data_IF_700379123213
#
_entry.id   IF_700379123213
#
_cell.length_a   1.000
_cell.length_b   1.000
_cell.length_c   1.000
_cell.angle_alpha   90.00
_cell.angle_beta   90.00
_cell.angle_gamma   90.00
#
_symmetry.space_group_name_H-M   'P 1'
#
loop_
_entity.id
_entity.type
_entity.pdbx_description
1 polymer ?
#
# COMPACT_ATOMS: atom_id res chain seq x y z
N UNK A 1 19.48 13.33 -11.41
CA UNK A 1 18.73 13.62 -12.51
C UNK A 1 17.16 13.62 -11.68
N UNK A 2 16.68 14.92 -11.18
CA UNK A 2 15.03 14.93 -11.23
C UNK A 2 14.69 15.98 -10.68
N UNK A 3 14.68 17.20 -11.02
CA UNK A 3 14.65 18.28 -9.55
C UNK A 3 12.58 18.48 -9.65
N UNK A 4 12.12 17.76 -8.67
CA UNK A 4 10.96 17.95 -8.45
C UNK A 4 10.44 19.12 -7.61
N UNK A 5 10.66 20.60 -8.79
CA UNK A 5 10.27 21.63 -8.60
C UNK A 5 8.90 22.22 -8.94
N UNK A 6 7.47 22.12 -8.52
CA UNK A 6 6.25 22.23 -9.27
C UNK A 6 5.89 23.09 -8.57
N UNK A 7 5.83 23.76 -7.53
CA UNK A 7 5.39 25.36 -6.92
C UNK A 7 4.19 25.11 -7.73
N UNK A 8 2.90 24.82 -7.78
CA UNK A 8 1.34 24.68 -8.02
C UNK A 8 1.59 26.13 -8.34
N UNK A 9 1.50 27.02 -9.73
CA UNK A 9 1.47 27.91 -10.12
C UNK A 9 -0.15 28.21 -10.32
N UNK A 10 -0.82 28.59 -8.96
CA UNK A 10 -2.26 28.94 -8.69
C UNK A 10 -2.54 30.12 -9.59
N UNK A 11 -3.11 30.38 -10.62
CA UNK A 11 -4.17 31.31 -11.29
C UNK A 11 -4.62 32.26 -10.50
N UNK A 12 -4.40 33.26 -9.55
CA UNK A 12 -4.58 34.44 -8.81
C UNK A 12 -5.60 35.06 -9.53
N UNK A 13 -5.44 35.41 -11.17
CA UNK A 13 -6.36 36.07 -11.90
C UNK A 13 -7.42 36.46 -11.17
N UNK A 14 -8.29 37.57 -11.02
CA UNK A 14 -9.58 37.53 -10.63
C UNK A 14 -11.14 37.04 -11.93
N UNK A 15 -12.27 36.28 -10.94
CA UNK A 15 -13.23 35.80 -11.75
C UNK A 15 -13.87 36.38 -12.91
N UNK A 16 -13.55 38.26 -12.72
CA UNK A 16 -14.26 39.12 -13.26
C UNK A 16 -13.77 39.21 -14.99
N UNK A 17 -14.90 39.24 -15.67
CA UNK A 17 -14.78 38.97 -17.38
C UNK A 17 -14.15 39.61 -18.06
N UNK A 18 -13.80 41.15 -17.47
CA UNK A 18 -12.94 41.55 -18.35
C UNK A 18 -11.46 41.33 -17.93
N UNK A 19 -10.71 40.50 -17.75
CA UNK A 19 -9.58 39.56 -17.96
C UNK A 19 -9.15 38.28 -18.01
N UNK A 20 -10.15 37.58 -18.79
CA UNK A 20 -10.06 36.22 -18.95
C UNK A 20 -9.05 35.25 -19.37
N UNK A 21 -8.51 36.97 -20.25
CA UNK A 21 -7.28 36.18 -21.14
C UNK A 21 -6.02 35.62 -20.58
N UNK A 22 -5.51 35.79 -19.40
CA UNK A 22 -4.80 35.42 -18.52
C UNK A 22 -4.79 33.49 -18.17
N UNK A 23 -6.52 33.44 -17.90
CA UNK A 23 -7.23 32.20 -16.94
C UNK A 23 -7.02 31.57 -18.26
N UNK A 24 -7.55 31.72 -19.75
CA UNK A 24 -7.55 30.69 -20.76
C UNK A 24 -6.17 30.31 -20.63
N UNK A 25 -5.22 31.29 -21.31
CA UNK A 25 -3.50 30.68 -21.19
C UNK A 25 -3.05 29.49 -19.93
N UNK A 26 -3.56 29.82 -18.79
CA UNK A 26 -3.33 29.29 -17.58
C UNK A 26 -3.94 27.81 -17.71
N UNK A 27 -5.65 27.49 -18.26
CA UNK A 27 -5.84 26.85 -18.28
C UNK A 27 -5.55 25.59 -19.30
N UNK A 28 -5.39 26.41 -20.49
CA UNK A 28 -5.26 25.68 -21.51
C UNK A 28 -3.98 24.61 -21.43
N UNK A 29 -2.87 25.63 -20.74
CA UNK A 29 -1.70 24.72 -20.42
C UNK A 29 -1.27 23.59 -19.16
N UNK A 30 -2.54 23.97 -18.44
CA UNK A 30 -3.26 22.70 -17.88
C UNK A 30 -3.64 21.54 -18.40
N UNK A 31 -4.55 21.71 -19.10
CA UNK A 31 -5.27 20.91 -20.13
C UNK A 31 -4.41 19.51 -21.03
N UNK A 32 -3.22 20.64 -21.28
CA UNK A 32 -1.84 20.13 -22.19
C UNK A 32 -1.50 18.92 -21.26
N UNK A 33 -1.21 19.41 -20.02
CA UNK A 33 -0.04 18.35 -18.85
C UNK A 33 -1.08 17.67 -18.56
N UNK A 34 -2.36 17.51 -18.44
CA UNK A 34 -3.17 16.51 -17.64
C UNK A 34 -2.67 15.02 -17.06
N UNK A 35 -2.62 14.69 -16.34
CA UNK A 35 -2.81 13.16 -16.48
C UNK A 35 -4.12 12.32 -16.87
N UNK A 36 -3.59 11.37 -17.82
CA UNK A 36 -4.41 9.77 -17.84
C UNK A 36 -5.48 9.54 -16.73
N UNK A 37 -6.60 9.14 -17.17
CA UNK A 37 -7.46 8.28 -15.86
C UNK A 37 -6.85 7.40 -15.65
N UNK A 38 -5.73 6.38 -16.48
CA UNK A 38 -5.56 5.30 -15.76
C UNK A 38 -4.13 5.60 -15.02
N UNK A 39 -3.54 6.26 -14.57
CA UNK A 39 -2.35 6.75 -13.98
C UNK A 39 -3.03 7.67 -12.95
N UNK A 40 -4.51 8.51 -12.98
CA UNK A 40 -5.01 8.52 -11.73
C UNK A 40 -5.62 7.30 -10.83
N UNK A 41 -5.79 6.08 -11.78
CA UNK A 41 -6.27 5.41 -10.85
C UNK A 41 -5.74 4.46 -10.17
N UNK A 42 -3.96 4.01 -11.11
CA UNK A 42 -3.06 3.48 -10.02
C UNK A 42 -2.29 4.08 -9.10
N UNK A 43 -2.34 5.50 -9.30
CA UNK A 43 -1.98 6.57 -7.77
C UNK A 43 -2.74 6.03 -6.49
N UNK A 44 -4.34 5.41 -7.01
CA UNK A 44 -4.84 5.65 -6.41
C UNK A 44 -6.05 6.97 -5.78
N UNK A 45 -6.24 8.15 -6.81
CA UNK A 45 -6.61 9.13 -7.15
C UNK A 45 -8.24 9.18 -7.44
N UNK A 46 -8.50 8.06 -8.44
CA UNK A 46 -9.36 7.99 -9.02
C UNK A 46 -10.20 6.55 -8.81
N UNK A 47 -11.60 6.18 -8.26
CA UNK A 47 -11.84 4.46 -8.05
C UNK A 47 -11.69 4.10 -9.57
N UNK A 48 -11.27 2.53 -9.50
CA UNK A 48 -11.43 1.78 -10.53
C UNK A 48 -12.79 1.44 -10.65
N UNK A 49 -13.45 1.81 -10.74
CA UNK A 49 -15.31 1.69 -11.01
C UNK A 49 -16.03 1.94 -12.09
N UNK A 50 -16.43 1.05 -13.11
CA UNK A 50 -17.40 1.48 -14.26
C UNK A 50 -18.89 1.89 -13.50
N UNK A 51 -18.61 1.46 -12.00
CA UNK A 51 -20.49 2.04 -11.15
C UNK A 51 -20.18 3.62 -11.54
N UNK A 52 -21.89 3.86 -11.57
CA UNK A 52 -22.20 5.45 -11.42
C UNK A 52 -21.70 6.08 -10.48
N UNK A 53 -21.06 7.48 -10.18
CA UNK A 53 -20.55 7.90 -9.33
C UNK A 53 -21.65 8.08 -7.81
N UNK A 54 -22.86 7.70 -7.94
CA UNK A 54 -23.26 7.73 -7.34
C UNK A 54 -23.69 6.50 -5.87
N UNK A 55 -23.08 5.32 -6.76
CA UNK A 55 -23.29 3.86 -6.25
C UNK A 55 -21.59 3.37 -6.06
N UNK A 56 -20.64 3.83 -6.19
CA UNK A 56 -19.34 3.84 -5.95
C UNK A 56 -18.73 3.84 -4.39
N UNK A 57 -19.33 4.30 -3.32
CA UNK A 57 -19.18 3.97 -2.34
C UNK A 57 -19.78 2.82 -1.41
N UNK A 58 -21.38 2.63 -2.34
CA UNK A 58 -21.61 1.43 -1.89
C UNK A 58 -21.15 -0.01 -2.42
N UNK A 59 -20.26 0.22 -3.49
CA UNK A 59 -19.52 -0.69 -4.39
C UNK A 59 -18.39 -0.90 -3.37
N UNK A 60 -17.66 0.05 -2.91
CA UNK A 60 -16.65 -0.14 -1.92
C UNK A 60 -16.84 -0.87 -0.55
N UNK A 61 -18.06 -0.21 0.15
CA UNK A 61 -18.62 -0.95 1.10
C UNK A 61 -18.67 -2.42 1.10
N UNK A 62 -19.41 -2.70 -0.10
CA UNK A 62 -19.70 -4.30 -0.57
C UNK A 62 -18.34 -4.99 -0.58
N UNK A 63 -17.18 -4.76 -1.27
CA UNK A 63 -16.31 -5.26 -1.62
C UNK A 63 -15.17 -5.33 -0.13
N UNK A 64 -14.93 -4.01 0.58
CA UNK A 64 -14.59 -4.15 1.96
C UNK A 64 -14.82 -5.51 2.53
N UNK A 65 -16.16 -5.55 2.61
CA UNK A 65 -17.34 -6.37 3.65
C UNK A 65 -16.94 -7.98 3.41
N UNK A 66 -16.87 -7.93 2.01
CA UNK A 66 -16.42 -9.54 0.72
C UNK A 66 -15.04 -9.87 1.18
N UNK A 67 -14.17 -8.62 1.33
CA UNK A 67 -13.14 -8.79 1.26
C UNK A 67 -12.76 -9.14 2.73
N UNK A 68 -13.62 -8.46 4.05
CA UNK A 68 -13.41 -8.94 5.27
C UNK A 68 -13.52 -10.04 5.99
N UNK A 69 -14.71 -10.97 4.71
CA UNK A 69 -15.41 -12.12 5.40
C UNK A 69 -13.99 -13.39 4.91
N UNK A 70 -13.75 -12.61 3.95
CA UNK A 70 -13.07 -13.88 3.07
C UNK A 70 -11.14 -14.21 3.90
N UNK A 71 -10.96 -13.20 4.60
CA UNK A 71 -9.62 -12.58 5.07
C UNK A 71 -10.39 -13.63 6.47
N UNK A 72 -11.43 -13.39 7.23
CA UNK A 72 -12.03 -13.87 8.65
C UNK A 72 -11.99 -15.30 8.39
N UNK A 73 -12.39 -15.95 7.11
CA UNK A 73 -12.42 -17.67 7.11
C UNK A 73 -11.06 -18.02 6.66
N UNK A 74 -9.95 -17.47 6.09
CA UNK A 74 -8.94 -17.67 6.25
C UNK A 74 -8.13 -17.89 7.52
N UNK A 75 -8.16 -16.93 8.03
CA UNK A 75 -7.62 -16.82 9.37
C UNK A 75 -7.88 -17.87 10.29
N UNK A 76 -8.93 -18.24 10.14
CA UNK A 76 -9.93 -19.26 11.10
C UNK A 76 -9.57 -20.44 10.98
N UNK A 77 -9.07 -20.94 9.97
CA UNK A 77 -8.29 -21.94 9.31
C UNK A 77 -6.89 -22.12 9.20
N UNK A 78 -6.00 -21.02 9.76
CA UNK A 78 -4.47 -20.59 9.24
C UNK A 78 -4.09 -21.80 9.99
N UNK A 79 -3.38 -22.43 9.41
CA UNK A 79 -2.71 -23.77 9.52
C UNK A 79 -1.61 -22.96 10.64
N UNK A 80 -1.26 -24.07 12.09
CA UNK A 80 0.09 -23.46 12.75
C UNK A 80 1.54 -23.88 11.91
N UNK A 81 2.37 -22.96 12.31
CA UNK A 81 3.90 -23.60 11.61
C UNK A 81 4.43 -24.84 11.88
N UNK A 82 3.85 -25.39 13.19
CA UNK A 82 4.06 -26.94 13.19
C UNK A 82 4.24 -28.24 12.08
N UNK A 83 2.51 -27.59 11.71
CA UNK A 83 2.10 -28.08 10.10
C UNK A 83 2.86 -28.00 9.02
N UNK A 84 3.01 -26.62 9.25
CA UNK A 84 3.89 -25.80 7.78
C UNK A 84 5.30 -26.88 7.56
N UNK A 85 5.69 -26.65 9.11
CA UNK A 85 7.30 -27.28 8.87
C UNK A 85 7.05 -29.02 8.53
N UNK A 86 6.05 -29.85 8.95
CA UNK A 86 6.06 -31.29 8.52
C UNK A 86 5.47 -30.86 6.61
N UNK A 87 5.16 -30.10 6.36
CA UNK A 87 4.27 -29.86 5.13
C UNK A 87 5.58 -30.00 4.10
N UNK A 88 6.61 -29.19 4.84
CA UNK A 88 7.87 -28.87 3.88
C UNK A 88 8.01 -27.41 3.70
N UNK A 89 6.70 -26.43 3.73
CA UNK A 89 6.48 -25.12 3.17
C UNK A 89 7.52 -24.17 4.15
N UNK A 90 7.36 -24.69 5.53
CA UNK A 90 8.82 -24.19 6.53
C UNK A 90 9.93 -24.57 6.98
N UNK A 91 10.74 -23.77 6.54
CA UNK A 91 12.06 -24.92 7.12
C UNK A 91 12.01 -25.08 8.61
N UNK A 92 11.73 -23.42 9.39
CA UNK A 92 11.91 -23.94 11.12
C UNK A 92 10.80 -22.80 11.77
N UNK A 93 10.31 -22.72 12.86
CA UNK A 93 8.86 -21.67 12.89
C UNK A 93 9.96 -20.84 13.83
N UNK A 94 9.13 -19.24 12.60
CA UNK A 94 9.66 -18.19 12.87
C UNK A 94 9.04 -17.55 14.51
N UNK A 95 8.52 -18.48 15.12
CA UNK A 95 7.75 -17.73 16.65
C UNK A 95 9.02 -18.11 17.73
N UNK A 96 9.78 -19.13 16.92
CA UNK A 96 11.20 -19.32 18.37
C UNK A 96 12.54 -18.45 17.85
N UNK A 97 12.50 -17.26 17.58
CA UNK A 97 13.66 -16.55 17.54
C UNK A 97 14.28 -16.38 19.42
N UNK A 98 13.54 -16.36 20.19
CA UNK A 98 14.04 -15.79 21.55
C UNK A 98 14.68 -17.38 22.19
N UNK A 99 13.93 -18.54 22.05
CA UNK A 99 14.34 -19.77 22.33
C UNK A 99 15.90 -20.20 21.73
N UNK A 100 16.14 -20.04 20.26
CA UNK A 100 17.06 -19.69 19.49
C UNK A 100 18.07 -19.02 20.02
N UNK A 101 18.13 -17.91 19.92
CA UNK A 101 18.91 -17.33 21.05
C UNK A 101 19.71 -17.40 21.97
N UNK A 102 18.74 -18.03 22.93
CA UNK A 102 19.15 -18.66 24.60
C UNK A 102 19.77 -19.83 23.92
N UNK A 103 19.35 -21.04 23.27
CA UNK A 103 20.42 -22.02 23.09
C UNK A 103 21.84 -21.47 22.16
N UNK A 104 21.85 -20.57 21.25
CA UNK A 104 23.56 -20.05 20.76
C UNK A 104 23.97 -19.65 21.92
N UNK A 105 23.72 -18.65 22.91
CA UNK A 105 24.16 -18.38 24.25
C UNK A 105 24.64 -19.32 24.94
N UNK A 106 23.91 -20.31 25.22
CA UNK A 106 24.25 -21.74 26.31
C UNK A 106 25.46 -22.54 25.60
N UNK A 107 25.01 -22.57 24.38
CA UNK A 107 25.92 -23.53 23.06
C UNK A 107 28.01 -22.68 23.43
N UNK A 108 27.62 -21.34 23.03
CA UNK A 108 29.24 -20.76 23.44
C UNK A 108 29.92 -20.89 24.86
N UNK A 109 28.70 -20.51 25.71
CA UNK A 109 28.80 -20.73 26.88
C UNK A 109 29.99 -21.99 27.38
N UNK A 110 29.27 -23.12 27.20
CA UNK A 110 29.70 -24.36 27.13
C UNK A 110 30.86 -24.89 26.26
N UNK A 111 31.07 -23.98 24.96
CA UNK A 111 32.50 -24.58 24.10
C UNK A 111 33.81 -23.26 25.15
N UNK A 112 33.06 -22.38 25.68
CA UNK A 112 33.96 -21.49 26.52
C UNK A 112 34.92 -22.49 27.74
N UNK A 113 33.78 -22.93 28.73
CA UNK A 113 33.93 -23.93 29.97
C UNK A 113 34.77 -25.13 29.55
N UNK A 114 34.27 -25.53 28.36
CA UNK A 114 33.91 -26.89 28.61
C UNK A 114 35.61 -27.80 28.19
N UNK A 115 36.72 -26.99 27.93
CA UNK A 115 37.90 -27.34 27.18
C UNK A 115 38.96 -28.17 28.22
N UNK A 116 38.75 -29.28 28.82
CA UNK A 116 39.54 -29.70 29.48
C UNK A 116 40.52 -30.93 28.47
#
# INVERSE_FOLDING_TARGET
>A
MADNSNPANVDDTPISPIGASGRKNSLEQHLQHRPERSELVEKNILPDSTAAPGLQEKQRELEKHMRADSLNDKISHRPSPEELIKEGVLKDDPRSPEEKYAEAIEDEYAKREGGA
#
